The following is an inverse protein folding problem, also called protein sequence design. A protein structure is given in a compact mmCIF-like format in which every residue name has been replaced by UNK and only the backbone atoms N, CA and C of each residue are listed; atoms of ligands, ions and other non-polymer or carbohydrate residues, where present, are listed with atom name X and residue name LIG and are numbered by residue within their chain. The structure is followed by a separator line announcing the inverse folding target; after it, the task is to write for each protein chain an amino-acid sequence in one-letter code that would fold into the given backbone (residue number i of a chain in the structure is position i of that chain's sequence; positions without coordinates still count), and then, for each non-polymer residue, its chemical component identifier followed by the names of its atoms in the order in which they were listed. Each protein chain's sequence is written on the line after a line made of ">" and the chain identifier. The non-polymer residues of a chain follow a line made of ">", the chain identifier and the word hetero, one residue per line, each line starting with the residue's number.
data_IF_766562654128
#
_entry.id   IF_766562654128
#
_cell.length_a   1.000
_cell.length_b   1.000
_cell.length_c   1.000
_cell.angle_alpha   90.00
_cell.angle_beta   90.00
_cell.angle_gamma   90.00
#
_symmetry.space_group_name_H-M   'P 1'
#
loop_
_entity.id
_entity.type
_entity.pdbx_description
1 polymer ?
#
# COMPACT_ATOMS: atom_id res chain seq x y z
N UNK A 1 1.11 20.46 3.00
CA UNK A 1 0.33 19.82 3.92
C UNK A 1 1.27 18.84 4.16
N UNK A 2 2.23 17.70 5.10
CA UNK A 2 2.40 16.75 4.58
C UNK A 2 2.60 15.93 5.78
N UNK A 3 1.08 14.57 5.11
CA UNK A 3 1.08 13.29 6.12
C UNK A 3 1.18 12.26 6.01
N UNK A 4 1.96 11.72 7.07
CA UNK A 4 2.95 10.75 7.00
C UNK A 4 2.44 9.64 8.36
N UNK A 5 1.70 8.67 7.26
CA UNK A 5 1.38 7.36 8.38
C UNK A 5 1.72 6.03 7.92
N UNK A 6 1.76 4.90 9.37
CA UNK A 6 2.11 3.96 9.05
C UNK A 6 1.10 3.05 8.45
N UNK A 7 1.12 2.20 8.11
CA UNK A 7 0.65 0.70 8.11
C UNK A 7 1.11 -0.87 8.19
N UNK A 8 0.50 -2.09 8.70
CA UNK A 8 0.29 -3.29 8.77
C UNK A 8 0.50 -3.54 7.17
N UNK A 9 -0.20 -3.66 6.68
CA UNK A 9 -0.24 -4.18 5.07
C UNK A 9 -1.03 -3.24 4.11
N UNK A 10 -0.27 -3.47 2.83
CA UNK A 10 -0.84 -3.37 1.72
C UNK A 10 -0.88 -4.07 0.81
N UNK A 11 -1.97 -3.78 -0.38
CA UNK A 11 -2.08 -5.18 -1.13
C UNK A 11 -2.03 -4.70 -2.62
N UNK A 12 -1.65 -5.48 -3.43
CA UNK A 12 -0.99 -4.93 -5.09
C UNK A 12 -2.21 -3.81 -5.89
N UNK A 13 -3.39 -3.97 -5.09
CA UNK A 13 -4.38 -2.52 -5.58
C UNK A 13 -4.21 -1.40 -4.87
N UNK A 14 -3.21 -1.35 -3.86
CA UNK A 14 -3.05 -0.06 -3.43
C UNK A 14 -3.82 -0.03 -2.04
N UNK A 15 -4.96 -1.15 -1.30
CA UNK A 15 -5.47 -1.23 -0.08
C UNK A 15 -5.02 -1.33 0.79
N UNK A 16 -4.97 -0.49 2.13
CA UNK A 16 -4.43 -0.50 3.49
C UNK A 16 -5.16 -0.45 4.41
N UNK A 17 -4.51 -1.88 5.04
CA UNK A 17 -4.82 -2.00 6.46
C UNK A 17 -4.12 -1.90 7.55
N UNK A 18 -4.32 -1.38 8.41
CA UNK A 18 -3.65 -0.22 9.35
C UNK A 18 -4.29 -0.72 11.00
N UNK A 19 -5.06 -1.17 11.07
CA UNK A 19 -5.61 -1.92 12.34
C UNK A 19 -5.65 -2.72 12.67
N UNK A 20 -5.72 -4.14 11.57
CA UNK A 20 -5.93 -5.42 11.87
C UNK A 20 -4.95 -6.30 10.61
N UNK A 21 -4.48 -7.29 11.25
CA UNK A 21 -4.24 -8.58 10.55
C UNK A 21 -5.11 -9.51 10.48
N UNK A 22 -6.16 -9.55 9.74
CA UNK A 22 -7.21 -10.92 9.55
C UNK A 22 -8.16 -10.06 10.27
N UNK A 23 -8.42 -11.18 11.30
CA UNK A 23 -9.87 -10.89 12.58
C UNK A 23 -8.82 -10.47 13.49
N UNK A 24 -7.77 -9.95 13.39
CA UNK A 24 -6.93 -9.79 14.83
C UNK A 24 -6.75 -8.02 15.00
N UNK A 25 -7.20 -7.45 15.94
CA UNK A 25 -7.10 -6.04 15.95
C UNK A 25 -5.82 -5.72 16.89
N UNK A 26 -5.03 -4.70 16.45
CA UNK A 26 -3.52 -4.29 16.59
C UNK A 26 -3.90 -2.69 17.41
N UNK A 27 -4.59 -2.28 16.59
CA UNK A 27 -5.36 -0.63 17.04
C UNK A 27 -6.72 -0.48 16.92
N UNK A 28 -6.74 0.63 16.37
CA UNK A 28 -8.20 1.33 15.83
C UNK A 28 -7.72 1.86 14.58
N UNK A 29 -8.50 2.43 14.40
CA UNK A 29 -8.88 3.08 12.91
C UNK A 29 -8.31 4.54 12.66
N UNK A 30 -8.43 5.68 14.13
CA UNK A 30 -7.97 6.40 14.18
C UNK A 30 -7.78 7.48 13.23
N UNK A 31 -7.33 8.39 12.94
CA UNK A 31 -7.47 9.75 12.02
C UNK A 31 -6.51 9.49 10.70
N UNK A 32 -6.15 8.30 10.47
CA UNK A 32 -4.89 8.15 9.06
C UNK A 32 -5.41 8.61 8.07
N UNK A 33 -6.57 8.13 7.65
CA UNK A 33 -7.80 8.65 6.29
C UNK A 33 -7.88 10.26 6.16
N UNK A 34 -8.56 10.83 7.38
CA UNK A 34 -8.59 12.33 7.48
C UNK A 34 -7.44 13.05 7.03
N UNK A 35 -5.96 12.40 7.44
CA UNK A 35 -4.97 13.55 7.28
C UNK A 35 -4.76 13.05 5.94
N UNK A 36 -4.68 11.81 5.06
CA UNK A 36 -4.54 11.17 3.78
C UNK A 36 -5.66 12.46 2.72
N UNK A 37 -6.59 12.16 2.93
CA UNK A 37 -7.62 12.90 2.48
C UNK A 37 -7.32 14.58 2.28
N UNK A 38 -7.10 14.84 3.63
CA UNK A 38 -6.50 16.56 3.64
C UNK A 38 -5.77 17.02 2.82
N UNK A 39 -4.49 16.16 3.20
CA UNK A 39 -3.25 16.24 1.98
C UNK A 39 -3.42 16.32 0.88
N UNK A 40 -4.44 15.36 -0.25
CA UNK A 40 -4.73 15.38 -1.34
C UNK A 40 -5.36 16.56 -1.57
N UNK A 41 -6.26 16.77 -1.00
CA UNK A 41 -6.91 17.75 -1.03
C UNK A 41 -6.81 19.60 -0.87
N UNK A 42 -5.09 19.52 -0.37
CA UNK A 42 -4.41 21.04 -0.26
C UNK A 42 -5.07 22.18 -1.18
N UNK A 43 -5.39 23.07 -0.76
CA UNK A 43 -5.63 24.17 -1.54
C UNK A 43 -4.40 25.16 -2.53
N UNK A 44 -3.31 24.72 -1.77
CA UNK A 44 -1.64 24.88 -2.42
C UNK A 44 -1.72 24.10 -3.72
N UNK A 45 -2.04 22.84 -3.76
CA UNK A 45 -1.63 21.69 -4.27
C UNK A 45 -0.46 21.31 -4.30
N UNK A 46 0.27 21.49 -3.08
CA UNK A 46 1.86 20.55 -2.50
C UNK A 46 1.42 19.43 -2.11
N UNK A 47 0.18 19.37 -1.23
CA UNK A 47 -0.13 18.28 -0.16
C UNK A 47 0.94 16.59 -0.64
N UNK A 48 1.11 15.95 0.07
CA UNK A 48 1.88 14.80 0.39
C UNK A 48 1.26 14.20 0.78
N UNK A 49 0.38 12.66 0.73
CA UNK A 49 -0.34 11.80 1.59
C UNK A 49 0.87 10.72 1.48
N UNK A 50 1.64 10.13 2.53
CA UNK A 50 2.92 9.12 2.48
C UNK A 50 2.27 8.04 3.59
N UNK A 51 2.40 6.97 2.83
CA UNK A 51 2.19 5.32 3.83
C UNK A 51 3.58 5.24 3.97
N UNK A 52 4.25 4.65 4.79
CA UNK A 52 5.45 4.09 4.99
C UNK A 52 4.62 2.61 6.36
N UNK A 53 5.87 1.74 5.29
CA UNK A 53 6.12 0.41 6.14
C UNK A 53 7.28 -0.48 5.50
N UNK A 54 8.29 -0.98 6.80
CA UNK A 54 9.15 -1.98 6.69
C UNK A 54 8.78 -2.44 5.14
N UNK A 55 9.35 -3.47 4.60
CA UNK A 55 9.05 -4.57 3.01
C UNK A 55 8.57 -5.21 3.98
N UNK A 56 8.89 -6.04 5.23
CA UNK A 56 8.91 -6.83 5.74
C UNK A 56 8.54 -7.08 7.26
N UNK A 57 8.39 -7.90 7.99
CA UNK A 57 8.57 -7.63 9.76
C UNK A 57 9.72 -7.81 9.86
N UNK A 58 9.66 -7.84 11.27
CA UNK A 58 10.92 -8.82 11.82
C UNK A 58 11.14 -9.64 12.00
N UNK A 59 9.91 -10.67 11.53
CA UNK A 59 10.00 -11.93 11.84
C UNK A 59 10.02 -12.28 10.04
N UNK A 60 10.37 -11.73 9.05
CA UNK A 60 10.52 -12.20 7.62
C UNK A 60 9.19 -12.12 6.82
N UNK A 61 8.60 -11.55 7.78
CA UNK A 61 6.86 -11.90 6.74
C UNK A 61 6.76 -10.95 5.25
N UNK A 62 6.08 -10.67 4.35
CA UNK A 62 6.00 -9.36 4.01
C UNK A 62 5.01 -8.80 4.02
N UNK A 63 4.86 -7.37 3.80
CA UNK A 63 3.86 -6.82 4.49
C UNK A 63 3.17 -5.83 3.10
N UNK A 64 3.68 -5.91 1.96
CA UNK A 64 3.67 -5.55 0.36
C UNK A 64 2.92 -7.28 -0.07
N UNK A 65 1.36 -7.26 0.41
CA UNK A 65 0.78 -8.62 -0.16
C UNK A 65 0.18 -8.89 -1.43
N UNK A 66 0.11 -10.16 -1.73
CA UNK A 66 -1.27 -10.15 -3.53
C UNK A 66 -2.56 -9.15 -2.82
N UNK A 67 -3.22 -10.11 -1.87
CA UNK A 67 -4.50 -9.65 -0.82
C UNK A 67 -4.33 -9.61 0.11
N UNK A 68 -4.98 -8.08 1.09
CA UNK A 68 -5.21 -7.79 2.39
C UNK A 68 -5.63 -9.40 3.20
N UNK A 69 -4.51 -9.57 4.00
CA UNK A 69 -5.19 -10.78 4.81
C UNK A 69 -6.74 -10.98 5.26
N UNK A 70 -7.57 -11.67 4.94
CA UNK A 70 -9.02 -12.82 4.90
C UNK A 70 -9.45 -11.80 6.44
N UNK A 71 -10.08 -11.17 6.16
CA UNK A 71 -11.12 -10.34 7.56
C UNK A 71 -10.37 -8.88 7.92
N UNK A 72 -9.17 -8.84 7.06
CA UNK A 72 -8.60 -7.61 7.40
C UNK A 72 -9.67 -6.31 7.59
N UNK A 73 -9.01 -5.24 8.26
CA UNK A 73 -9.75 -4.25 7.94
C UNK A 73 -9.48 -3.03 6.98
N UNK A 74 -10.05 -2.30 5.78
CA UNK A 74 -9.57 -1.74 5.38
C UNK A 74 -9.71 -0.09 6.36
N UNK A 75 -8.47 0.74 6.33
CA UNK A 75 -8.42 1.87 6.84
C UNK A 75 -8.19 2.96 5.57
N UNK A 76 -7.46 2.65 5.09
CA UNK A 76 -7.31 3.65 3.83
C UNK A 76 -7.48 3.04 2.42
N UNK A 77 -8.46 3.16 1.66
CA UNK A 77 -9.28 2.70 0.62
C UNK A 77 -7.97 3.40 -0.48
N UNK A 78 -8.47 2.39 -2.00
CA UNK A 78 -7.54 2.12 -2.79
C UNK A 78 -7.62 3.24 -3.48
N UNK A 79 -8.60 4.10 -3.68
CA UNK A 79 -8.57 5.20 -3.88
C UNK A 79 -8.09 6.65 -3.41
N UNK A 80 -7.88 6.65 -1.92
CA UNK A 80 -6.71 7.75 -1.38
C UNK A 80 -5.31 7.19 -1.27
N UNK A 81 -5.38 6.49 -1.84
CA UNK A 81 -3.72 6.17 -1.86
C UNK A 81 -2.62 6.62 -2.47
N UNK A 82 -1.64 7.44 -2.19
CA UNK A 82 -0.87 8.36 -3.33
C UNK A 82 0.42 8.16 -3.13
N UNK A 83 1.48 8.03 -2.16
CA UNK A 83 3.10 7.48 -2.29
C UNK A 83 2.94 6.59 -0.71
N UNK A 84 3.63 5.56 -1.09
CA UNK A 84 3.95 4.15 -0.49
C UNK A 84 5.60 4.29 -0.21
N UNK A 85 6.20 4.31 0.92
CA UNK A 85 7.47 4.35 0.92
C UNK A 85 7.84 2.90 2.23
N UNK A 86 8.81 2.19 1.54
CA UNK A 86 9.71 0.85 2.20
C UNK A 86 11.02 1.44 1.70
N UNK A 87 12.08 0.67 2.64
CA UNK A 87 13.16 0.86 2.60
C UNK A 87 13.73 0.31 1.12
N UNK A 88 13.10 0.07 0.23
CA UNK A 88 13.32 -0.42 -0.96
C UNK A 88 13.03 0.85 -1.92
N UNK A 89 12.52 2.10 -1.34
CA UNK A 89 12.10 3.30 -2.40
C UNK A 89 10.70 3.67 -2.31
N UNK A 90 10.56 4.71 -3.23
CA UNK A 90 9.10 4.71 -2.96
C UNK A 90 8.26 4.50 -4.09
N UNK A 91 7.07 4.26 -4.44
CA UNK A 91 6.03 4.30 -5.22
C UNK A 91 4.85 5.32 -5.25
N UNK A 92 3.85 5.92 -6.64
CA UNK A 92 3.58 7.01 -6.54
C UNK A 92 2.27 5.94 -7.15
N UNK A 93 1.33 5.56 -6.29
CA UNK A 93 -0.40 5.22 -6.90
C UNK A 93 -1.21 6.23 -7.63
N UNK A 94 -1.43 7.48 -7.36
CA UNK A 94 -2.16 8.24 -8.05
C UNK A 94 -2.59 8.53 -9.28
N UNK A 95 -3.81 8.21 -9.66
CA UNK A 95 -4.07 8.40 -11.06
C UNK A 95 -3.22 6.60 -11.69
N UNK A 96 -2.88 5.95 -11.12
CA UNK A 96 -2.23 4.50 -11.56
C UNK A 96 -3.45 3.13 -11.87
N UNK A 97 -3.06 2.72 -12.73
CA UNK A 97 -4.60 1.25 -13.24
C UNK A 97 -4.18 0.50 -12.14
N UNK A 98 -4.78 -0.61 -12.16
CA UNK A 98 -4.24 -1.91 -11.22
C UNK A 98 -2.86 -2.43 -11.14
N UNK A 99 -3.12 -2.63 -12.76
CA UNK A 99 -1.68 -3.06 -13.69
C UNK A 99 -0.26 -2.32 -12.90
N UNK A 100 -0.27 -1.25 -12.84
CA UNK A 100 0.56 -0.36 -13.05
C UNK A 100 0.91 0.42 -11.46
N UNK A 101 0.20 -0.17 -10.92
CA UNK A 101 -0.14 -0.18 -8.67
C UNK A 101 1.03 -1.28 -8.55
N UNK A 102 0.23 -2.25 -9.20
CA UNK A 102 1.06 -3.73 -8.79
C UNK A 102 2.81 -3.21 -9.22
N UNK A 103 3.09 -3.33 -10.08
CA UNK A 103 3.92 -2.88 -10.96
C UNK A 103 5.57 -2.11 -9.67
N UNK A 104 4.36 -1.12 -9.42
CA UNK A 104 4.90 0.24 -8.86
C UNK A 104 5.22 -0.17 -6.71
N UNK A 105 4.23 -1.12 -6.45
CA UNK A 105 4.37 -1.92 -5.25
C UNK A 105 5.16 -2.68 -5.72
N UNK A 106 5.51 -3.63 -6.01
CA UNK A 106 6.57 -4.88 -6.46
C UNK A 106 8.11 -4.01 -6.39
N UNK A 107 8.17 -2.94 -6.87
CA UNK A 107 9.12 -3.01 -7.78
C UNK A 107 9.80 -1.87 -5.91
N UNK A 108 9.09 -1.86 -5.05
CA UNK A 108 9.28 -1.39 -3.35
C UNK A 108 9.70 -2.12 -2.55
N UNK A 109 9.11 -3.22 -2.88
CA UNK A 109 8.85 -4.97 -2.02
C UNK A 109 10.24 -5.61 -1.69
N UNK A 110 10.34 -5.99 -1.07
CA UNK A 110 11.61 -7.25 -0.59
C UNK A 110 11.99 -7.71 -1.89
N UNK A 111 13.47 -7.95 -2.00
CA UNK A 111 13.76 -8.74 -3.43
C UNK A 111 13.00 -10.11 -3.21
N UNK A 112 13.45 -10.88 -2.71
CA UNK A 112 13.30 -12.12 -2.20
C UNK A 112 11.44 -12.58 -2.74
N UNK A 113 10.35 -11.40 -2.55
CA UNK A 113 9.38 -11.22 -2.45
C UNK A 113 8.88 -11.12 -3.91
N UNK A 114 9.60 -10.22 -4.73
CA UNK A 114 9.12 -9.70 -5.93
C UNK A 114 8.06 -10.62 -6.76
N UNK A 115 9.50 -11.98 -6.83
CA UNK A 115 8.69 -13.00 -8.04
C UNK A 115 7.62 -13.46 -7.95
N UNK A 116 7.20 -13.87 -6.69
CA UNK A 116 5.81 -14.30 -6.12
C UNK A 116 4.80 -13.34 -6.23
N UNK A 117 5.31 -11.93 -5.61
CA UNK A 117 3.94 -10.92 -6.45
C UNK A 117 3.79 -10.87 -6.85
N UNK A 118 4.19 -10.83 -8.14
CA UNK A 118 4.35 -10.78 -9.82
C UNK A 118 3.62 -11.88 -10.29
N UNK A 119 3.79 -13.24 -10.08
CA UNK A 119 2.88 -14.13 -10.39
C UNK A 119 1.75 -14.60 -9.46
N UNK A 120 1.39 -13.80 -8.40
CA UNK A 120 0.28 -13.68 -7.76
C UNK A 120 -1.10 -12.42 -8.50
N UNK A 121 0.01 -11.38 -8.68
CA UNK A 121 -0.45 -10.12 -9.96
C UNK A 121 -0.95 -10.90 -10.96
N UNK A 122 -0.22 -11.41 -11.68
CA UNK A 122 -0.89 -12.04 -12.96
C UNK A 122 -2.02 -13.23 -12.81
N UNK A 123 -1.74 -13.99 -11.77
CA UNK A 123 -3.33 -15.04 -11.77
C UNK A 123 -4.18 -13.52 -10.77
N UNK A 124 -3.88 -12.96 -10.37
CA UNK A 124 -5.33 -12.53 -10.10
C UNK A 124 -5.72 -11.56 -11.02
N UNK A 125 -4.86 -10.98 -11.49
CA UNK A 125 -5.32 -9.59 -12.64
C UNK A 125 -5.38 -9.65 -14.45
N UNK A 126 -4.62 -11.37 -14.30
CA UNK A 126 -5.06 -12.17 -15.91
C UNK A 126 -4.32 -10.73 -16.72
N UNK A 127 -3.32 -10.59 -16.14
CA UNK A 127 -2.11 -9.34 -16.68
C UNK A 127 -0.76 -9.41 -16.13
N UNK A 128 0.32 -9.26 -16.90
CA UNK A 128 1.60 -8.91 -16.02
C UNK A 128 2.00 -7.68 -15.28
N UNK A 129 1.84 -7.35 -13.94
CA UNK A 129 2.56 -5.99 -13.66
C UNK A 129 3.17 -5.38 -15.10
N UNK A 130 3.01 -3.68 -15.40
CA UNK A 130 3.61 -3.17 -15.85
C UNK A 130 3.68 -1.90 -15.68
N UNK A 131 5.14 -0.79 -15.93
CA UNK A 131 4.99 0.78 -15.54
C UNK A 131 3.88 1.13 -16.81
N UNK A 132 3.48 0.72 -17.99
CA UNK A 132 2.50 1.24 -18.91
C UNK A 132 1.05 0.62 -19.06
#
# INVERSE_FOLDING_TARGET
>A
MTAINACLEIDLTGQIASESIGNAFYSGFGGQVDFVAAAATAHDREGKAIIVLPSRTSKGKPKIVPALTQGAGVVTTRGHTHYVVTEYGIANLFGKSIRQRAYELIRIAHPDDREQLEKAAYERFQCMPSQF
#
